data_IF_871430138657
#
_entry.id   IF_871430138657
#
_cell.length_a   1.000
_cell.length_b   1.000
_cell.length_c   1.000
_cell.angle_alpha   90.00
_cell.angle_beta   90.00
_cell.angle_gamma   90.00
#
_symmetry.space_group_name_H-M   'P 1'
#
loop_
_entity.id
_entity.type
_entity.pdbx_description
1 polymer ?
#
# COMPACT_ATOMS: atom_id res chain seq x y z
N UNK A 1 -11.77 -12.55 -14.04
CA UNK A 1 -13.36 -12.43 -12.96
C UNK A 1 -13.11 -12.90 -12.11
N UNK A 2 -13.16 -11.54 -11.13
CA UNK A 2 -12.96 -11.34 -9.24
C UNK A 2 -12.06 -10.39 -9.07
N UNK A 3 -11.62 -9.97 -10.42
CA UNK A 3 -9.88 -9.06 -10.07
C UNK A 3 -10.50 -7.93 -9.77
N UNK A 4 -9.95 -7.46 -8.93
CA UNK A 4 -10.25 -5.81 -8.90
C UNK A 4 -9.24 -4.90 -10.01
N UNK A 5 -9.87 -3.78 -10.86
CA UNK A 5 -9.15 -3.38 -11.82
C UNK A 5 -9.30 -2.00 -11.56
N UNK A 6 -8.65 -0.88 -12.05
CA UNK A 6 -8.86 0.45 -12.13
C UNK A 6 -8.26 0.83 -13.65
N UNK A 7 -9.48 1.44 -14.52
CA UNK A 7 -9.11 1.76 -16.06
C UNK A 7 -10.06 3.17 -15.97
N UNK A 8 -9.50 4.17 -16.82
CA UNK A 8 -10.00 5.44 -17.21
C UNK A 8 -10.97 5.92 -15.84
N UNK A 9 -10.03 6.14 -14.51
CA UNK A 9 -10.19 6.48 -13.21
C UNK A 9 -11.99 6.02 -12.93
N UNK A 10 -12.41 4.56 -13.06
CA UNK A 10 -13.34 3.63 -12.80
C UNK A 10 -12.35 2.42 -12.25
N UNK A 11 -12.71 2.13 -10.79
CA UNK A 11 -12.49 1.11 -10.13
C UNK A 11 -13.54 0.15 -9.69
N UNK A 12 -13.39 -1.47 -9.72
CA UNK A 12 -14.01 -2.39 -9.53
C UNK A 12 -13.97 -3.42 -9.44
N UNK A 13 -14.18 -4.48 -8.98
CA UNK A 13 -14.28 -5.91 -9.43
C UNK A 13 -14.91 -6.69 -10.56
N UNK A 14 -13.98 -7.31 -11.30
CA UNK A 14 -14.59 -7.73 -12.91
C UNK A 14 -15.70 -8.94 -12.66
N UNK A 15 -17.11 -8.58 -12.68
CA UNK A 15 -18.17 -9.49 -12.63
C UNK A 15 -18.90 -10.53 -13.74
N UNK A 16 -18.21 -9.50 -14.92
CA UNK A 16 -18.79 -10.80 -16.47
C UNK A 16 -17.70 -10.06 -17.11
N UNK A 17 -16.74 -10.79 -18.19
CA UNK A 17 -16.34 -10.30 -19.24
C UNK A 17 -17.22 -10.66 -20.77
N UNK A 18 -17.18 -9.95 -21.29
CA UNK A 18 -18.23 -10.35 -22.61
C UNK A 18 -16.84 -9.87 -23.59
N UNK A 19 -17.54 -10.04 -25.07
CA UNK A 19 -17.08 -10.18 -26.34
C UNK A 19 -16.42 -8.92 -26.91
N UNK A 20 -17.32 -7.45 -25.91
CA UNK A 20 -17.40 -6.58 -26.57
C UNK A 20 -17.03 -5.51 -25.33
N UNK A 21 -17.14 -5.88 -23.82
CA UNK A 21 -17.37 -5.26 -22.92
C UNK A 21 -17.03 -5.98 -21.82
N UNK A 22 -16.45 -5.54 -20.67
CA UNK A 22 -16.07 -6.07 -19.48
C UNK A 22 -17.05 -5.30 -18.46
N UNK A 23 -17.84 -5.99 -17.85
CA UNK A 23 -18.70 -5.51 -16.21
C UNK A 23 -17.79 -5.00 -15.37
N UNK A 24 -17.57 -3.77 -14.60
CA UNK A 24 -16.86 -4.47 -12.90
C UNK A 24 -18.62 -3.41 -11.76
N UNK A 25 -18.09 -4.60 -10.95
CA UNK A 25 -18.45 -3.35 -9.88
C UNK A 25 -18.26 -2.71 -8.56
N UNK A 26 -18.30 -1.29 -8.52
CA UNK A 26 -17.58 -0.75 -7.91
C UNK A 26 -18.07 -0.84 -6.17
N UNK A 27 -17.33 -0.97 -5.09
CA UNK A 27 -17.63 -0.71 -3.90
C UNK A 27 -18.84 -0.05 -3.40
N UNK A 28 -19.19 0.47 -4.06
CA UNK A 28 -20.80 1.30 -3.78
C UNK A 28 -21.63 0.39 -4.28
N UNK A 29 -21.69 -0.78 -5.00
CA UNK A 29 -22.82 -1.55 -5.38
C UNK A 29 -22.98 -1.31 -6.85
N UNK A 30 -22.72 -0.06 -7.27
CA UNK A 30 -22.62 0.38 -8.92
C UNK A 30 -22.26 -0.67 -9.92
N UNK A 31 -22.60 -1.02 -10.97
CA UNK A 31 -22.00 -1.71 -12.04
C UNK A 31 -21.60 -1.03 -13.28
N UNK A 32 -20.71 -1.00 -13.29
CA UNK A 32 -20.15 0.14 -14.25
C UNK A 32 -20.03 -1.34 -15.99
N UNK A 33 -20.03 -0.93 -16.75
CA UNK A 33 -19.95 -1.60 -18.21
C UNK A 33 -18.95 -0.83 -19.33
N UNK A 34 -17.63 -1.39 -19.14
CA UNK A 34 -16.20 -0.61 -20.19
C UNK A 34 -16.34 -1.25 -21.53
N UNK A 35 -16.21 -1.08 -22.02
CA UNK A 35 -15.68 -1.25 -23.60
C UNK A 35 -14.49 -1.80 -23.90
N UNK A 36 -14.34 -3.25 -24.36
CA UNK A 36 -12.64 -3.79 -24.39
C UNK A 36 -11.54 -2.93 -25.39
N UNK A 37 -12.29 -2.22 -25.63
CA UNK A 37 -11.37 -0.99 -26.29
C UNK A 37 -10.56 -0.63 -25.62
N UNK A 38 -11.06 0.47 -24.98
CA UNK A 38 -10.51 1.20 -23.87
C UNK A 38 -9.50 0.62 -22.70
N UNK A 39 -9.73 -1.50 -22.46
CA UNK A 39 -8.26 -1.87 -22.44
C UNK A 39 -7.22 -2.07 -23.22
N UNK A 40 -7.37 -1.95 -24.44
CA UNK A 40 -6.50 -1.90 -25.26
C UNK A 40 -5.96 -0.13 -25.84
N UNK A 41 -6.97 0.50 -25.29
CA UNK A 41 -5.85 1.66 -25.61
C UNK A 41 -5.11 2.47 -24.15
N UNK A 42 -5.43 2.85 -23.65
CA UNK A 42 -5.56 3.07 -22.24
C UNK A 42 -4.56 2.20 -20.88
N UNK A 43 -3.17 3.00 -20.51
CA UNK A 43 -3.13 1.95 -19.37
C UNK A 43 -4.37 1.38 -18.45
N UNK A 44 -3.94 0.64 -17.58
CA UNK A 44 -4.83 -0.35 -16.17
C UNK A 44 -4.59 -1.01 -15.24
N UNK A 45 -4.66 -0.48 -13.98
CA UNK A 45 -4.07 -1.06 -12.91
C UNK A 45 -5.47 -2.31 -12.40
N UNK A 46 -4.15 -3.32 -12.31
CA UNK A 46 -4.73 -4.48 -11.77
C UNK A 46 -4.27 -4.66 -10.15
N UNK A 47 -5.15 -4.69 -9.69
CA UNK A 47 -5.18 -4.66 -8.12
C UNK A 47 -4.92 -5.99 -7.53
N UNK A 48 -5.30 -6.83 -8.40
CA UNK A 48 -5.22 -8.49 -7.79
C UNK A 48 -4.40 -9.11 -8.20
N UNK A 49 -3.55 -9.29 -9.56
CA UNK A 49 -3.00 -9.68 -10.54
C UNK A 49 -1.11 -9.97 -9.52
N UNK A 50 -1.01 -8.64 -8.23
CA UNK A 50 0.42 -8.74 -7.47
C UNK A 50 -0.43 -9.44 -6.26
N UNK A 51 -0.05 -10.33 -5.96
CA UNK A 51 -0.02 -10.80 -4.56
C UNK A 51 0.26 -10.14 -3.74
N UNK A 52 0.92 -9.31 -3.57
CA UNK A 52 1.71 -8.21 -2.14
C UNK A 52 1.66 -6.55 -2.72
N UNK A 53 0.93 -6.40 -1.51
CA UNK A 53 0.98 -5.19 -1.88
C UNK A 53 2.38 -3.90 -0.86
N UNK A 54 2.68 -3.27 -1.24
CA UNK A 54 3.45 -2.20 -0.59
C UNK A 54 2.61 -1.00 0.17
N UNK A 55 3.33 -1.12 1.58
CA UNK A 55 2.56 0.09 2.15
C UNK A 55 3.50 1.26 2.85
N UNK A 56 3.10 2.37 2.46
CA UNK A 56 4.08 3.54 2.85
C UNK A 56 3.56 4.55 4.04
N UNK A 57 4.43 4.83 4.68
CA UNK A 57 4.45 5.19 6.09
C UNK A 57 5.44 6.53 5.66
N UNK A 58 4.65 8.04 6.06
CA UNK A 58 5.63 8.71 6.63
C UNK A 58 5.71 9.13 7.73
N UNK A 59 6.89 9.21 8.41
CA UNK A 59 7.49 9.62 9.72
C UNK A 59 8.35 10.73 9.78
N UNK A 60 8.58 11.47 11.01
CA UNK A 60 9.50 12.67 11.06
C UNK A 60 10.15 12.10 12.13
N UNK A 61 11.41 12.08 12.41
CA UNK A 61 12.36 11.38 13.43
C UNK A 61 13.11 12.80 13.54
N UNK A 62 13.10 13.06 15.14
CA UNK A 62 14.49 13.98 15.56
C UNK A 62 15.62 13.61 15.48
N UNK A 63 16.29 14.70 15.16
CA UNK A 63 17.82 14.91 14.94
C UNK A 63 18.96 14.33 15.50
N UNK A 64 18.53 13.97 17.17
CA UNK A 64 19.42 13.61 18.03
C UNK A 64 19.28 12.05 17.89
N UNK A 65 18.39 11.25 17.09
CA UNK A 65 17.86 10.08 17.06
C UNK A 65 19.19 9.48 16.20
N UNK A 66 20.03 8.62 16.52
CA UNK A 66 20.57 7.28 15.52
C UNK A 66 19.56 6.81 14.74
N UNK A 67 19.63 6.93 13.46
CA UNK A 67 18.83 6.90 12.27
C UNK A 67 19.11 5.33 12.04
N UNK A 68 20.14 4.35 12.48
CA UNK A 68 20.55 3.52 11.87
C UNK A 68 19.69 2.09 13.58
N UNK A 69 19.96 2.86 14.44
CA UNK A 69 19.26 2.18 15.26
C UNK A 69 17.97 2.70 15.65
N UNK A 70 17.06 3.40 15.28
CA UNK A 70 15.94 3.58 14.83
C UNK A 70 15.46 2.67 13.57
N UNK A 71 16.05 2.54 12.53
CA UNK A 71 15.69 1.58 11.42
C UNK A 71 15.52 0.35 12.13
N UNK A 72 16.55 -0.15 12.60
CA UNK A 72 16.25 -1.56 13.46
C UNK A 72 15.36 -1.84 14.47
N UNK A 73 15.03 -1.11 15.17
CA UNK A 73 13.79 -0.80 16.22
C UNK A 73 12.44 -1.14 15.33
N UNK A 74 12.51 -0.22 13.95
CA UNK A 74 11.21 -0.39 13.56
C UNK A 74 11.43 -1.74 12.64
N UNK A 75 12.06 -2.02 11.89
CA UNK A 75 12.36 -2.88 11.72
C UNK A 75 11.49 -4.47 11.72
N UNK A 76 12.36 -4.52 13.37
CA UNK A 76 11.88 -5.92 14.45
C UNK A 76 10.52 -5.42 14.54
N UNK A 77 10.04 -4.60 15.19
CA UNK A 77 8.35 -4.35 15.68
C UNK A 77 7.50 -4.52 14.45
N UNK A 78 8.08 -3.49 13.16
CA UNK A 78 6.85 -4.09 12.16
C UNK A 78 7.30 -5.73 11.43
N UNK A 79 8.02 -6.35 11.60
CA UNK A 79 8.07 -8.00 11.18
C UNK A 79 7.55 -8.67 12.67
N UNK A 80 7.17 -8.26 13.70
CA UNK A 80 6.05 -8.98 14.36
C UNK A 80 4.70 -8.91 14.16
N UNK A 81 4.21 -7.86 13.18
CA UNK A 81 3.21 -7.68 12.60
C UNK A 81 2.21 -9.03 12.21
N UNK A 82 1.47 -9.34 12.55
CA UNK A 82 0.80 -10.36 12.26
C UNK A 82 0.38 -9.60 10.59
N UNK A 83 0.16 -10.74 9.36
CA UNK A 83 0.40 -10.03 7.74
C UNK A 83 0.98 -9.33 7.46
N UNK A 84 1.97 -8.27 8.04
CA UNK A 84 2.92 -8.04 7.46
C UNK A 84 4.18 -9.21 6.97
N UNK A 85 4.35 -9.13 5.74
CA UNK A 85 6.24 -9.84 5.09
C UNK A 85 7.20 -9.84 5.73
N UNK A 86 7.71 -10.89 5.53
CA UNK A 86 9.38 -10.62 5.94
C UNK A 86 9.83 -10.57 5.07
N UNK A 87 9.34 -10.87 4.02
CA UNK A 87 10.29 -10.60 2.89
C UNK A 87 9.28 -10.38 1.41
N UNK A 88 9.60 -9.01 0.90
CA UNK A 88 10.59 -8.08 1.14
C UNK A 88 10.49 -7.64 2.89
N UNK A 89 11.40 -7.18 3.38
CA UNK A 89 12.17 -7.12 4.26
C UNK A 89 11.61 -5.31 4.43
N UNK A 90 11.06 -4.81 5.45
CA UNK A 90 10.46 -3.41 6.10
C UNK A 90 12.23 -2.85 5.83
N UNK A 91 11.70 -1.23 5.27
CA UNK A 91 12.85 -0.35 5.17
C UNK A 91 12.22 0.89 5.37
N UNK A 92 13.59 1.44 5.75
CA UNK A 92 13.47 2.97 5.95
C UNK A 92 13.68 3.80 5.20
N UNK A 93 13.35 4.65 4.73
CA UNK A 93 14.11 5.86 3.25
C UNK A 93 14.26 6.72 3.46
N UNK A 94 15.30 7.14 4.11
CA UNK A 94 15.00 8.56 4.52
C UNK A 94 15.01 9.87 2.80
N UNK A 95 13.80 11.03 3.13
CA UNK A 95 13.46 11.34 2.45
C UNK A 95 13.95 12.84 2.06
N UNK A 96 14.05 13.58 3.22
CA UNK A 96 14.85 14.69 3.82
C UNK A 96 14.69 15.33 4.76
N UNK A 97 15.92 15.89 5.03
CA UNK A 97 16.26 16.26 6.29
C UNK A 97 15.81 17.78 6.29
N UNK A 98 15.16 18.10 7.65
CA UNK A 98 14.94 19.54 7.75
C UNK A 98 15.22 19.90 9.22
N UNK A 99 15.52 21.18 9.33
CA UNK A 99 15.26 21.87 10.64
C UNK A 99 14.43 21.14 11.66
N UNK A 100 13.71 20.74 11.55
CA UNK A 100 12.34 19.94 12.03
C UNK A 100 12.90 18.57 12.70
N UNK A 101 13.47 18.13 11.98
CA UNK A 101 14.07 16.59 11.89
C UNK A 101 14.17 15.66 10.58
N UNK A 102 13.83 14.25 10.36
CA UNK A 102 14.73 14.00 9.09
C UNK A 102 13.14 13.17 8.43
N UNK A 103 12.50 13.89 7.78
CA UNK A 103 11.78 12.70 6.76
C UNK A 103 11.85 11.55 6.42
N UNK A 104 11.63 11.01 6.74
CA UNK A 104 11.58 9.28 6.67
C UNK A 104 10.15 8.51 5.91
N UNK A 105 10.81 7.40 5.21
CA UNK A 105 9.28 6.96 4.66
C UNK A 105 9.57 5.15 5.05
N UNK A 106 8.83 4.60 6.04
CA UNK A 106 8.84 3.35 6.62
C UNK A 106 8.41 2.16 4.90
N UNK A 107 8.44 1.63 4.89
CA UNK A 107 7.85 0.86 3.74
C UNK A 107 8.16 -0.38 4.56
N UNK A 108 6.55 -1.28 3.95
CA UNK A 108 6.58 -2.65 4.37
C UNK A 108 5.56 -3.14 3.23
N UNK A 109 5.95 -4.49 3.66
CA UNK A 109 4.98 -5.41 2.23
C UNK A 109 4.18 -6.52 3.33
N UNK A 110 2.62 -6.51 2.59
CA UNK A 110 1.62 -8.06 2.76
C UNK A 110 0.97 -8.25 1.53
N UNK A 111 0.65 -9.59 1.83
CA UNK A 111 -0.61 -10.06 1.26
C UNK A 111 -1.86 -9.86 1.32
N UNK A 112 -1.62 -9.14 2.36
CA UNK A 112 -3.53 -8.99 2.63
C UNK A 112 -4.07 -7.94 1.91
N UNK A 113 -4.04 -7.76 0.41
CA UNK A 113 -4.08 -6.69 -0.77
C UNK A 113 -5.00 -5.83 -0.35
N UNK A 114 -6.37 -6.32 0.57
CA UNK A 114 -8.00 -5.66 0.71
C UNK A 114 -7.26 -4.56 1.96
N UNK A 115 -6.50 -5.22 2.52
CA UNK A 115 -6.11 -4.44 4.46
C UNK A 115 -4.92 -3.67 4.03
N UNK A 116 -4.59 -2.82 3.54
CA UNK A 116 -3.29 -1.85 3.23
C UNK A 116 -3.78 -1.05 4.11
N UNK A 117 -5.16 -0.13 4.15
CA UNK A 117 -5.34 0.72 5.17
C UNK A 117 -5.22 0.00 6.82
N UNK A 118 -5.80 -1.18 7.33
CA UNK A 118 -6.02 -0.86 8.40
C UNK A 118 -4.17 -1.31 8.90
N UNK A 119 -3.65 -2.41 7.92
CA UNK A 119 -1.97 -2.37 8.05
C UNK A 119 -1.25 -0.75 8.57
N UNK A 120 -1.57 0.01 7.37
CA UNK A 120 -0.78 1.54 7.81
C UNK A 120 -0.92 1.45 9.21
N UNK A 121 -2.32 1.90 9.34
CA UNK A 121 -2.99 2.52 10.82
C UNK A 121 -2.13 1.43 11.88
N UNK A 122 -2.53 -0.01 12.15
CA UNK A 122 -1.50 -0.28 12.78
C UNK A 122 0.17 -0.03 13.13
N UNK A 123 1.19 -0.06 11.62
CA UNK A 123 2.02 0.37 11.75
C UNK A 123 2.08 2.04 12.33
N UNK A 124 1.81 2.74 12.00
CA UNK A 124 1.55 3.87 12.34
C UNK A 124 1.27 3.92 14.09
N UNK A 125 0.09 3.59 14.78
CA UNK A 125 0.50 2.93 15.92
C UNK A 125 1.53 2.31 16.79
N UNK A 126 2.54 1.50 16.43
CA UNK A 126 3.02 0.66 16.60
C UNK A 126 4.68 1.47 16.86
N UNK A 127 4.45 2.47 15.21
CA UNK A 127 5.83 3.75 15.35
C UNK A 127 5.78 4.78 16.18
N UNK A 128 4.67 5.51 16.85
CA UNK A 128 3.95 6.23 17.46
C UNK A 128 5.07 5.97 18.73
N UNK A 129 5.27 4.91 19.47
CA UNK A 129 5.93 4.99 20.74
C UNK A 129 7.28 5.50 20.54
N UNK A 130 8.51 5.16 19.69
CA UNK A 130 9.53 5.71 19.07
C UNK A 130 9.46 6.92 18.48
N UNK A 131 9.07 7.92 18.43
CA UNK A 131 9.03 9.01 18.04
C UNK A 131 8.59 9.88 19.36
N UNK A 132 8.18 9.94 20.65
CA UNK A 132 7.20 10.04 21.55
C UNK A 132 8.70 10.35 22.50
N UNK A 133 9.59 10.06 22.31
CA UNK A 133 10.69 10.23 23.35
C UNK A 133 11.55 11.26 23.31
#
# INVERSE_FOLDING_TARGET
VGDVIEVSNQKGTVTKMGFRTTRICTPENKIITIPNSLFSKNPYVNYTASHKRRIDFKVNIPLDVDVKEFEEKIKETIKKIDGILPEPEPSLIILEIADTGIIAKVTAWTDKTDKVVYYKSMIGENIKQFVKR
#
